data_IF_592948463884
#
_entry.id   IF_592948463884
#
_cell.length_a   1.000
_cell.length_b   1.000
_cell.length_c   1.000
_cell.angle_alpha   90.00
_cell.angle_beta   90.00
_cell.angle_gamma   90.00
#
_symmetry.space_group_name_H-M   'P 1'
#
loop_
_entity.id
_entity.type
_entity.pdbx_description
1 polymer ?
#
# COMPACT_ATOMS: atom_id res chain seq x y z
N UNK A 1 55.71 -36.69 -28.58
CA UNK A 1 55.17 -35.43 -29.04
C UNK A 1 53.31 -35.34 -28.02
N UNK A 2 53.38 -34.47 -26.71
CA UNK A 2 52.06 -34.33 -26.47
C UNK A 2 51.72 -33.66 -26.76
N UNK A 3 49.89 -33.63 -27.88
CA UNK A 3 49.30 -32.27 -28.31
C UNK A 3 47.86 -31.80 -26.66
N UNK A 4 48.41 -31.26 -25.91
CA UNK A 4 47.68 -30.68 -25.26
C UNK A 4 46.41 -29.89 -25.37
N UNK A 5 44.82 -30.14 -25.29
CA UNK A 5 44.05 -29.42 -26.06
C UNK A 5 43.61 -28.62 -24.89
N UNK A 6 43.87 -27.02 -24.87
CA UNK A 6 42.90 -26.60 -23.80
C UNK A 6 41.64 -26.56 -24.83
N UNK A 7 40.41 -26.93 -23.56
CA UNK A 7 39.10 -26.46 -23.53
C UNK A 7 39.15 -25.24 -23.40
N UNK A 8 38.43 -23.85 -23.88
CA UNK A 8 38.04 -22.86 -23.07
C UNK A 8 36.50 -23.12 -23.04
N UNK A 9 36.22 -22.99 -21.89
CA UNK A 9 34.70 -22.89 -21.61
C UNK A 9 34.48 -21.48 -21.35
N UNK A 10 33.69 -21.26 -22.31
CA UNK A 10 33.13 -19.49 -22.34
C UNK A 10 31.80 -19.72 -21.56
N UNK A 11 32.13 -19.09 -20.17
CA UNK A 11 30.80 -18.60 -19.44
C UNK A 11 29.96 -17.61 -19.99
N UNK A 12 29.01 -17.72 -20.58
CA UNK A 12 28.17 -16.59 -20.90
C UNK A 12 27.50 -16.39 -19.60
N UNK A 13 27.71 -15.16 -19.44
CA UNK A 13 26.79 -14.14 -18.43
C UNK A 13 25.75 -13.57 -19.03
N UNK A 14 24.51 -14.79 -18.61
CA UNK A 14 23.61 -13.68 -19.28
C UNK A 14 23.01 -12.54 -18.37
N UNK A 15 23.36 -11.54 -18.24
CA UNK A 15 23.50 -10.41 -17.84
C UNK A 15 21.41 -10.15 -18.34
N UNK A 16 20.92 -10.51 -17.19
CA UNK A 16 19.49 -10.32 -16.87
C UNK A 16 19.61 -8.50 -17.22
N UNK A 17 19.19 -8.60 -18.54
CA UNK A 17 18.27 -6.71 -18.75
C UNK A 17 17.51 -6.45 -17.50
N UNK A 18 18.06 -5.60 -16.64
CA UNK A 18 16.78 -4.42 -15.24
C UNK A 18 16.30 -4.08 -16.27
N UNK A 19 15.03 -4.50 -16.23
CA UNK A 19 13.37 -3.92 -16.10
C UNK A 19 13.54 -2.73 -15.89
N UNK A 20 13.71 -1.72 -16.40
CA UNK A 20 13.54 -0.38 -16.03
C UNK A 20 12.03 -0.09 -15.68
N UNK A 21 11.73 -0.17 -14.75
CA UNK A 21 10.31 0.51 -14.32
C UNK A 21 9.73 1.62 -15.30
N UNK A 22 8.58 1.74 -15.94
CA UNK A 22 8.26 2.71 -16.90
C UNK A 22 7.57 3.39 -16.27
N UNK A 23 7.13 3.32 -15.59
CA UNK A 23 5.62 3.94 -14.56
C UNK A 23 6.71 4.92 -13.37
N UNK A 24 6.50 6.14 -13.42
CA UNK A 24 7.36 7.18 -12.62
C UNK A 24 5.99 8.42 -11.78
N UNK A 25 5.87 7.82 -10.42
CA UNK A 25 5.43 8.97 -9.71
C UNK A 25 6.09 9.83 -9.16
N UNK A 26 5.20 11.28 -8.98
CA UNK A 26 5.94 12.48 -8.83
C UNK A 26 4.64 13.50 -7.76
N UNK A 27 5.01 13.92 -7.22
CA UNK A 27 4.28 15.49 -6.20
C UNK A 27 4.89 16.46 -7.21
N UNK A 28 3.73 17.62 -7.33
CA UNK A 28 3.60 18.89 -7.33
C UNK A 28 2.90 19.57 -6.81
N UNK A 29 2.93 20.45 -5.73
CA UNK A 29 2.25 20.91 -4.34
C UNK A 29 1.17 19.75 -4.36
N UNK A 30 0.01 20.04 -4.30
CA UNK A 30 -0.73 19.20 -3.89
C UNK A 30 -1.49 17.96 -4.55
N UNK A 31 -0.58 17.74 -5.84
CA UNK A 31 -1.26 16.99 -6.88
C UNK A 31 -0.17 15.46 -6.96
N UNK A 32 -0.45 14.57 -7.33
CA UNK A 32 0.32 13.09 -8.11
C UNK A 32 0.42 13.28 -9.93
N UNK A 33 1.47 13.32 -10.23
CA UNK A 33 2.04 13.24 -11.43
C UNK A 33 2.07 11.71 -11.79
N UNK A 34 1.49 10.88 -12.65
CA UNK A 34 2.16 9.85 -13.59
C UNK A 34 3.13 9.95 -14.68
N UNK A 35 4.59 9.83 -15.00
CA UNK A 35 4.97 9.87 -16.24
C UNK A 35 4.69 11.40 -16.91
N UNK A 36 4.70 12.42 -15.96
CA UNK A 36 5.17 13.83 -16.00
C UNK A 36 3.77 14.26 -16.27
N UNK A 37 2.37 13.72 -15.85
CA UNK A 37 0.92 14.43 -16.25
C UNK A 37 0.09 13.88 -14.85
N UNK A 38 -0.70 14.67 -14.82
CA UNK A 38 -0.92 15.00 -13.46
C UNK A 38 -2.04 13.68 -13.92
N UNK A 39 -2.33 13.00 -12.35
CA UNK A 39 -3.41 11.93 -12.57
C UNK A 39 -4.95 12.48 -12.97
N UNK A 40 -5.74 12.03 -13.37
CA UNK A 40 -7.29 12.12 -13.99
C UNK A 40 -6.69 13.34 -14.59
N UNK A 41 -6.09 14.01 -15.30
CA UNK A 41 -5.44 15.17 -16.42
C UNK A 41 -7.05 16.08 -16.86
N UNK A 42 -7.40 16.96 -16.15
CA UNK A 42 -8.77 17.40 -16.87
C UNK A 42 -10.12 16.88 -16.10
N UNK A 43 -9.99 16.26 -15.32
CA UNK A 43 -11.68 15.64 -14.77
C UNK A 43 -11.49 16.23 -13.50
N UNK A 44 -13.13 17.12 -13.69
CA UNK A 44 -14.09 17.85 -12.72
C UNK A 44 -14.99 16.82 -12.64
N UNK A 45 -15.39 16.58 -11.25
CA UNK A 45 -16.74 15.90 -11.00
C UNK A 45 -17.86 16.67 -9.89
N UNK A 46 -18.63 17.01 -10.46
CA UNK A 46 -20.38 17.67 -9.97
C UNK A 46 -19.51 19.15 -9.49
N UNK A 47 -18.40 19.79 -9.63
CA UNK A 47 -18.29 20.89 -9.78
C UNK A 47 -16.56 20.99 -8.77
N UNK A 48 -16.13 19.98 -8.60
CA UNK A 48 -14.84 19.35 -7.63
C UNK A 48 -13.53 18.70 -8.87
N UNK A 49 -12.87 19.16 -8.61
CA UNK A 49 -11.52 18.81 -9.23
C UNK A 49 -11.10 17.52 -8.57
N UNK A 50 -10.70 16.47 -10.06
CA UNK A 50 -10.48 14.89 -9.51
C UNK A 50 -8.63 14.91 -9.77
N UNK A 51 -8.69 16.01 -11.09
CA UNK A 51 -7.18 16.39 -11.70
C UNK A 51 -6.01 15.59 -10.02
N UNK A 52 -5.20 15.13 -10.39
CA UNK A 52 -4.07 15.00 -9.00
C UNK A 52 -4.08 13.92 -7.90
N UNK A 53 -5.59 13.56 -7.68
CA UNK A 53 -5.57 12.75 -7.06
C UNK A 53 -5.45 11.40 -7.04
N UNK A 54 -5.05 9.97 -5.81
CA UNK A 54 -5.03 9.05 -6.17
C UNK A 54 -6.59 8.76 -5.51
N UNK A 55 -7.05 7.57 -6.26
CA UNK A 55 -8.47 6.69 -5.88
C UNK A 55 -7.71 5.55 -5.70
N UNK A 56 -7.98 5.14 -4.40
CA UNK A 56 -7.29 3.41 -3.93
C UNK A 56 -8.03 2.84 -3.06
N UNK A 57 -7.44 1.82 -2.73
CA UNK A 57 -7.99 1.07 -1.70
C UNK A 57 -7.38 -0.16 -1.36
N UNK A 58 -7.21 -0.15 -0.25
CA UNK A 58 -6.47 -0.76 1.11
C UNK A 58 -6.56 -2.32 0.87
N UNK A 59 -5.48 -3.40 0.32
CA UNK A 59 -5.49 -4.23 -0.62
C UNK A 59 -3.93 -5.39 0.29
N UNK A 60 -3.76 -4.91 1.44
CA UNK A 60 -2.80 -5.05 2.17
C UNK A 60 -2.53 -6.80 1.79
N UNK A 61 -3.46 -7.59 2.07
CA UNK A 61 -3.26 -9.39 1.64
C UNK A 61 -2.47 -9.64 0.49
N UNK A 62 -1.72 -9.01 -1.03
CA UNK A 62 -1.81 -9.25 -1.84
C UNK A 62 -0.62 -10.36 -1.89
N UNK A 63 0.15 -10.25 -1.17
CA UNK A 63 1.66 -10.95 -0.97
C UNK A 63 1.29 -11.92 0.40
N UNK A 64 0.65 -11.74 1.06
CA UNK A 64 0.03 -12.57 2.36
C UNK A 64 0.68 -14.38 2.56
N UNK A 65 1.48 -14.70 2.84
CA UNK A 65 1.52 -15.68 3.83
C UNK A 65 1.86 -16.49 5.06
N UNK A 66 1.28 -16.84 5.92
CA UNK A 66 1.15 -17.41 7.33
C UNK A 66 2.48 -18.37 7.44
N UNK A 67 3.35 -17.82 8.47
CA UNK A 67 4.48 -18.14 8.68
C UNK A 67 4.29 -19.21 9.95
N UNK A 68 3.36 -18.85 10.66
CA UNK A 68 3.03 -20.19 11.88
C UNK A 68 2.08 -21.06 11.47
N UNK A 69 2.65 -22.76 11.08
CA UNK A 69 1.79 -23.38 11.04
C UNK A 69 1.08 -23.96 11.63
N UNK A 70 0.37 -23.62 13.10
CA UNK A 70 -0.81 -23.64 13.92
C UNK A 70 -2.07 -22.88 13.39
N UNK A 71 -1.97 -21.24 12.59
CA UNK A 71 -2.54 -20.64 11.93
C UNK A 71 -2.80 -20.61 10.65
N UNK A 72 -2.06 -21.58 10.11
CA UNK A 72 -2.04 -21.63 8.53
C UNK A 72 -3.77 -21.59 8.04
N UNK A 73 -3.73 -22.69 8.88
CA UNK A 73 -5.06 -23.67 8.63
C UNK A 73 -6.19 -22.80 8.68
N UNK A 74 -6.19 -21.36 8.99
CA UNK A 74 -7.55 -20.55 9.13
C UNK A 74 -7.65 -19.80 7.81
N UNK A 75 -6.89 -20.09 6.75
CA UNK A 75 -6.62 -19.14 5.59
C UNK A 75 -7.36 -20.00 4.77
N UNK A 76 -7.54 -21.30 4.54
CA UNK A 76 -8.09 -22.28 3.56
C UNK A 76 -9.19 -21.69 2.61
N UNK A 77 -8.58 -21.48 1.50
CA UNK A 77 -9.80 -21.30 0.23
C UNK A 77 -11.05 -22.27 -0.17
N UNK A 78 -12.21 -21.69 0.48
CA UNK A 78 -13.56 -22.86 0.31
C UNK A 78 -13.44 -23.63 -0.65
N UNK A 79 -12.71 -23.34 -1.65
CA UNK A 79 -13.24 -24.62 -2.96
C UNK A 79 -12.01 -25.78 -3.11
N UNK A 80 -10.67 -25.52 -2.44
CA UNK A 80 -9.89 -26.35 -2.47
C UNK A 80 -9.78 -26.62 -1.04
N UNK A 81 -9.84 -26.26 0.34
CA UNK A 81 -9.66 -26.30 1.51
C UNK A 81 -8.12 -26.79 1.50
N UNK A 82 -7.56 -25.80 1.15
CA UNK A 82 -6.05 -25.85 1.57
C UNK A 82 -5.61 -23.93 1.42
N UNK A 83 -4.59 -23.58 1.85
CA UNK A 83 -4.01 -22.16 1.66
C UNK A 83 -2.96 -22.17 0.62
N UNK A 84 -2.86 -21.43 -0.42
CA UNK A 84 -1.77 -21.38 -1.65
C UNK A 84 -2.16 -19.42 -1.55
N UNK A 85 -0.55 -18.76 -1.47
CA UNK A 85 -0.25 -17.81 -1.43
C UNK A 85 0.09 -17.63 -2.53
N UNK A 86 0.73 -17.99 -3.61
CA UNK A 86 0.77 -17.96 -5.23
C UNK A 86 -0.28 -17.41 -5.95
N UNK A 87 -1.47 -18.62 -5.21
CA UNK A 87 -2.60 -18.38 -5.74
C UNK A 87 -3.47 -16.98 -5.20
N UNK A 88 -3.72 -16.49 -4.08
CA UNK A 88 -3.76 -15.64 -3.49
C UNK A 88 -2.96 -13.82 -4.49
N UNK A 89 -1.53 -14.07 -4.72
CA UNK A 89 -1.16 -13.37 -5.61
C UNK A 89 -1.60 -13.38 -6.84
N UNK A 90 -1.63 -14.42 -7.53
CA UNK A 90 -1.98 -14.45 -9.18
C UNK A 90 -3.27 -13.95 -9.23
N UNK A 91 -4.19 -14.47 -8.61
CA UNK A 91 -6.10 -13.67 -8.74
C UNK A 91 -5.68 -12.29 -8.29
N UNK A 92 -4.92 -11.77 -7.46
CA UNK A 92 -4.81 -10.15 -6.95
C UNK A 92 -4.60 -9.59 -8.71
N UNK A 93 -2.73 -10.44 -9.13
CA UNK A 93 -2.75 -9.71 -10.14
C UNK A 93 -4.12 -9.26 -11.46
N UNK A 94 -4.12 -10.70 -11.93
CA UNK A 94 -5.71 -11.21 -12.73
C UNK A 94 -6.72 -9.70 -12.58
N UNK A 95 -6.98 -9.18 -11.30
CA UNK A 95 -8.22 -8.39 -10.58
C UNK A 95 -7.78 -7.08 -11.31
N UNK A 96 -6.14 -6.54 -11.23
CA UNK A 96 -5.78 -5.36 -11.60
C UNK A 96 -6.10 -4.88 -12.82
N UNK A 97 -6.46 -5.67 -13.80
CA UNK A 97 -7.11 -5.12 -15.13
C UNK A 97 -8.51 -4.35 -14.80
N UNK A 98 -9.51 -5.10 -13.94
CA UNK A 98 -10.63 -4.56 -13.81
C UNK A 98 -10.95 -3.55 -12.74
N UNK A 99 -9.38 -3.32 -11.69
CA UNK A 99 -10.09 -2.20 -11.03
C UNK A 99 -9.69 -1.17 -11.76
N UNK A 100 -8.64 -1.04 -12.71
CA UNK A 100 -8.05 -0.06 -13.53
C UNK A 100 -9.19 0.68 -14.35
N UNK A 101 -9.95 -0.25 -15.40
CA UNK A 101 -11.38 -0.23 -15.93
C UNK A 101 -12.10 0.98 -15.07
N UNK A 102 -12.32 0.74 -13.87
CA UNK A 102 -13.17 1.62 -12.80
C UNK A 102 -12.72 2.45 -12.88
N UNK A 103 -11.34 2.92 -12.71
CA UNK A 103 -10.58 4.35 -12.57
C UNK A 103 -9.89 4.18 -11.41
N UNK A 104 -9.62 3.31 -10.49
CA UNK A 104 -8.87 2.95 -9.70
C UNK A 104 -7.78 3.23 -10.05
N UNK A 105 -6.66 4.06 -9.59
CA UNK A 105 -5.24 4.13 -10.15
C UNK A 105 -4.00 4.25 -8.66
N UNK A 106 -5.05 3.71 -7.67
CA UNK A 106 -3.36 3.16 -6.61
C UNK A 106 -4.56 1.93 -5.84
N UNK A 107 -3.41 1.31 -5.05
CA UNK A 107 -4.02 0.65 -3.81
C UNK A 107 -2.80 0.48 -2.73
N UNK A 108 -2.72 0.32 -1.39
CA UNK A 108 -2.10 -0.33 -0.58
C UNK A 108 -1.24 -1.49 -0.42
N UNK A 109 -0.32 -2.19 -0.39
CA UNK A 109 0.16 -3.39 -0.29
C UNK A 109 1.06 -3.70 1.07
N UNK A 110 1.15 -4.60 1.55
CA UNK A 110 2.10 -4.43 3.42
C UNK A 110 3.24 -5.59 3.04
N UNK A 111 4.50 -5.12 3.16
CA UNK A 111 5.45 -6.17 3.31
C UNK A 111 4.91 -6.96 4.99
N UNK A 112 4.90 -6.03 5.77
CA UNK A 112 4.11 -6.82 7.13
C UNK A 112 2.70 -6.48 6.94
N UNK A 113 1.87 -7.39 6.64
CA UNK A 113 0.50 -7.68 6.68
C UNK A 113 -0.23 -7.60 8.16
N UNK A 114 -1.01 -7.26 8.75
CA UNK A 114 -2.13 -7.31 9.59
C UNK A 114 -3.50 -7.41 9.52
N UNK A 115 -3.93 -7.86 10.66
CA UNK A 115 -5.49 -8.62 10.32
C UNK A 115 -6.14 -9.03 9.49
N UNK A 116 -5.96 -10.20 9.01
CA UNK A 116 -5.91 -11.18 7.73
C UNK A 116 -7.47 -11.59 7.64
N UNK A 117 -8.03 -11.09 9.42
CA UNK A 117 -9.52 -11.85 9.29
C UNK A 117 -10.06 -10.73 9.83
N UNK A 118 -9.87 -9.30 9.15
CA UNK A 118 -10.48 -8.03 9.68
C UNK A 118 -9.68 -6.77 10.50
N UNK A 119 -10.27 -6.78 11.79
CA UNK A 119 -9.66 -5.86 13.05
C UNK A 119 -8.52 -6.72 14.05
N UNK A 120 -7.91 -6.73 14.27
CA UNK A 120 -7.47 -7.37 15.48
C UNK A 120 -6.39 -8.52 14.81
N UNK A 121 -5.45 -8.71 15.90
CA UNK A 121 -4.02 -9.71 15.49
C UNK A 121 -3.91 -10.67 16.43
N UNK A 122 -3.75 -11.85 16.12
CA UNK A 122 -3.59 -13.42 16.90
C UNK A 122 -1.94 -13.78 16.51
N UNK A 123 -2.06 -15.35 16.29
CA UNK A 123 -0.86 -15.80 16.16
C UNK A 123 -0.02 -16.11 15.32
N UNK A 124 -0.60 -15.65 13.75
CA UNK A 124 -0.16 -15.29 12.55
C UNK A 124 1.01 -14.12 12.27
N UNK A 125 2.19 -15.06 11.87
CA UNK A 125 3.25 -14.33 11.10
C UNK A 125 3.28 -14.29 9.99
N UNK A 126 2.47 -12.99 9.21
CA UNK A 126 3.11 -12.70 7.87
C UNK A 126 3.98 -11.08 7.87
N UNK A 127 5.17 -11.80 7.69
CA UNK A 127 6.34 -10.86 7.87
C UNK A 127 7.58 -11.64 6.04
N UNK A 128 7.49 -10.72 5.46
CA UNK A 128 8.42 -9.98 4.48
C UNK A 128 10.08 -10.31 5.24
N UNK A 129 10.08 -10.04 6.46
CA UNK A 129 11.50 -10.04 6.99
C UNK A 129 11.98 -11.31 8.13
N UNK A 130 13.06 -11.79 7.70
CA UNK A 130 13.82 -12.44 8.29
C UNK A 130 13.59 -11.82 9.94
N UNK A 131 14.08 -12.23 10.74
CA UNK A 131 14.13 -11.45 12.46
C UNK A 131 15.57 -10.37 12.44
N UNK A 132 16.56 -10.50 11.27
CA UNK A 132 17.62 -9.35 10.94
C UNK A 132 17.14 -8.45 10.62
N UNK A 133 15.80 -8.09 9.45
CA UNK A 133 15.26 -7.29 8.68
C UNK A 133 16.02 -7.95 7.28
N UNK A 134 16.42 -8.56 7.32
CA UNK A 134 16.50 -9.30 5.56
C UNK A 134 15.41 -9.98 5.11
N UNK A 135 15.02 -9.80 3.71
CA UNK A 135 13.75 -9.91 2.84
C UNK A 135 13.56 -11.30 2.71
N UNK A 136 12.54 -11.63 2.69
CA UNK A 136 12.08 -13.13 2.60
C UNK A 136 12.21 -13.24 0.86
N UNK A 137 12.93 -14.16 0.22
CA UNK A 137 12.65 -13.86 -1.15
C UNK A 137 11.19 -14.49 -1.74
N UNK A 138 10.31 -15.13 -1.10
CA UNK A 138 9.45 -15.89 -1.57
C UNK A 138 8.48 -14.77 -1.08
N UNK A 139 8.20 -14.26 -0.11
CA UNK A 139 7.04 -12.89 0.08
C UNK A 139 7.95 -11.64 -1.34
N UNK A 140 9.33 -11.24 -1.40
CA UNK A 140 9.74 -10.26 -2.37
C UNK A 140 9.21 -10.87 -3.84
N UNK A 141 9.29 -12.07 -4.29
CA UNK A 141 8.68 -12.92 -5.57
C UNK A 141 7.46 -12.69 -6.01
N UNK A 142 6.57 -12.92 -4.56
CA UNK A 142 4.87 -12.52 -5.12
C UNK A 142 4.53 -10.81 -5.02
N UNK A 143 5.29 -9.78 -4.53
CA UNK A 143 5.19 -8.51 -4.66
C UNK A 143 5.72 -8.44 -5.76
N UNK A 144 6.71 -8.64 -6.47
CA UNK A 144 7.40 -8.44 -7.76
C UNK A 144 6.32 -8.62 -8.98
N UNK A 145 5.47 -9.75 -8.95
CA UNK A 145 4.52 -9.90 -9.84
C UNK A 145 3.29 -9.02 -9.99
N UNK A 146 3.01 -8.25 -8.40
CA UNK A 146 2.29 -7.41 -8.07
C UNK A 146 2.99 -5.72 -8.84
N UNK A 147 4.04 -5.62 -8.30
CA UNK A 147 4.63 -4.36 -8.88
C UNK A 147 5.01 -4.52 -10.38
N UNK A 148 5.42 -5.39 -10.99
CA UNK A 148 5.38 -5.96 -12.78
C UNK A 148 4.09 -4.99 -13.35
N UNK A 149 2.88 -5.81 -12.40
CA UNK A 149 1.86 -5.40 -13.07
C UNK A 149 1.16 -4.09 -13.30
N UNK A 150 1.25 -3.84 -11.91
CA UNK A 150 1.45 -2.13 -11.63
C UNK A 150 1.81 -1.28 -12.41
N UNK A 151 3.12 -1.63 -12.58
CA UNK A 151 4.23 -0.50 -13.66
C UNK A 151 3.39 -0.66 -15.23
N UNK A 152 2.92 -2.15 -15.48
CA UNK A 152 2.69 -2.04 -16.68
C UNK A 152 1.08 -1.72 -17.23
N UNK A 153 0.17 -1.60 -15.96
CA UNK A 153 -0.87 -0.32 -15.65
C UNK A 153 -0.54 0.76 -15.46
N UNK A 154 0.14 1.45 -15.12
CA UNK A 154 0.91 2.97 -14.66
C UNK A 154 -0.61 3.12 -13.55
N UNK A 155 -0.39 2.06 -12.63
CA UNK A 155 -0.71 2.51 -11.24
C UNK A 155 0.11 2.71 -9.98
N UNK A 156 -0.27 3.60 -9.36
CA UNK A 156 0.89 3.61 -8.10
C UNK A 156 0.37 2.82 -7.17
N UNK A 157 1.55 2.45 -6.74
CA UNK A 157 1.31 1.07 -5.44
C UNK A 157 1.67 2.26 -4.26
N UNK A 158 1.31 2.68 -2.62
CA UNK A 158 1.86 2.01 -1.46
C UNK A 158 1.84 1.30 -0.73
N UNK A 159 3.17 1.28 -0.38
CA UNK A 159 4.09 -0.02 0.03
C UNK A 159 3.96 0.51 1.36
N UNK A 160 3.19 -0.61 2.03
CA UNK A 160 3.54 -0.68 4.01
C UNK A 160 4.96 -1.45 4.40
N UNK A 161 5.40 -1.07 5.06
CA UNK A 161 6.89 -1.96 5.45
C UNK A 161 6.53 -2.58 6.75
N UNK A 162 5.97 -1.87 7.70
CA UNK A 162 5.82 -2.43 8.95
C UNK A 162 4.29 -2.18 8.95
N UNK A 163 3.51 -3.27 10.19
CA UNK A 163 2.66 -3.33 10.49
C UNK A 163 2.80 -4.08 12.65
N UNK A 164 1.48 -2.89 13.16
CA UNK A 164 1.28 -3.41 14.64
C UNK A 164 1.30 -4.78 14.80
N UNK A 165 1.90 -5.40 16.10
CA UNK A 165 2.00 -7.10 16.11
C UNK A 165 2.26 -7.92 15.30
N UNK A 166 3.32 -7.13 14.33
CA UNK A 166 4.30 -8.00 13.58
C UNK A 166 5.76 -7.54 13.73
N UNK A 167 5.77 -6.53 14.51
CA UNK A 167 7.05 -5.96 14.54
C UNK A 167 8.02 -6.80 15.58
N UNK A 168 7.28 -7.23 16.46
CA UNK A 168 7.97 -8.40 17.45
C UNK A 168 8.84 -9.58 17.10
N UNK A 169 8.37 -9.62 15.72
CA UNK A 169 9.57 -10.86 15.34
C UNK A 169 10.84 -10.46 14.83
N UNK A 170 11.34 -8.91 14.77
CA UNK A 170 12.35 -8.68 14.28
C UNK A 170 13.20 -8.61 15.53
N UNK A 171 14.29 -8.55 15.67
CA UNK A 171 15.23 -8.54 16.77
C UNK A 171 15.82 -7.43 17.53
N UNK A 172 16.25 -6.63 17.11
CA UNK A 172 16.05 -5.13 17.49
C UNK A 172 15.57 -3.92 16.60
N UNK A 173 16.06 -2.24 17.12
CA UNK A 173 15.80 -1.35 16.24
C UNK A 173 17.14 -1.17 15.40
N UNK A 174 18.01 -2.10 15.14
CA UNK A 174 18.72 -2.19 13.63
C UNK A 174 18.15 -2.99 13.15
N UNK A 175 17.39 -4.21 13.46
CA UNK A 175 16.62 -5.06 12.51
C UNK A 175 15.67 -4.19 12.02
N UNK A 176 15.14 -3.15 12.63
CA UNK A 176 14.22 -2.28 11.77
C UNK A 176 14.60 -1.30 10.46
N UNK A 177 15.66 -0.66 10.87
CA UNK A 177 16.34 0.40 10.43
C UNK A 177 16.84 -0.84 8.89
N UNK A 178 17.46 -1.89 9.26
CA UNK A 178 17.68 -2.98 8.63
C UNK A 178 16.49 -3.13 7.37
N UNK A 179 15.75 -3.74 7.39
CA UNK A 179 14.22 -3.70 6.72
C UNK A 179 13.89 -2.35 5.98
N UNK A 180 14.04 -1.55 6.59
CA UNK A 180 13.71 -0.11 5.74
C UNK A 180 14.76 -0.27 4.75
N UNK A 181 15.61 -0.42 4.85
CA UNK A 181 16.74 -0.01 3.89
C UNK A 181 16.70 -1.44 2.69
N UNK A 182 16.59 -2.26 3.19
CA UNK A 182 16.36 -3.62 2.30
C UNK A 182 14.97 -3.10 1.45
N UNK A 183 14.27 -3.10 2.10
CA UNK A 183 12.87 -2.83 1.34
C UNK A 183 13.08 -1.91 0.22
N UNK A 184 13.47 -0.74 0.96
CA UNK A 184 13.75 0.63 -0.42
C UNK A 184 14.92 0.52 -1.40
N UNK A 185 15.87 -0.14 -0.90
CA UNK A 185 17.21 -0.51 -1.98
C UNK A 185 16.64 -1.87 -3.11
N UNK A 186 15.38 -2.48 -2.81
CA UNK A 186 15.07 -3.44 -3.21
C UNK A 186 14.20 -3.14 -4.41
N UNK A 187 13.17 -2.26 -4.59
CA UNK A 187 12.62 -0.82 -5.25
C UNK A 187 13.16 -0.85 -5.80
N UNK A 188 13.87 0.00 -5.44
CA UNK A 188 15.01 0.99 -6.59
C UNK A 188 15.92 0.45 -7.34
N UNK A 189 16.83 -1.05 -6.83
CA UNK A 189 17.03 -1.63 -7.44
C UNK A 189 16.35 -2.57 -8.75
N UNK A 190 15.19 -2.69 -8.68
CA UNK A 190 14.16 -3.49 -9.37
C UNK A 190 13.28 -2.18 -10.28
N UNK A 191 14.17 -1.09 -10.18
CA UNK A 191 13.83 -0.08 -11.04
C UNK A 191 12.49 0.25 -11.03
N UNK A 192 11.59 0.36 -10.00
CA UNK A 192 10.34 0.76 -9.56
C UNK A 192 9.93 1.84 -9.04
N UNK A 193 9.65 3.03 -10.27
CA UNK A 193 9.62 4.46 -9.41
C UNK A 193 8.02 4.67 -9.33
N UNK A 194 7.64 4.12 -8.82
CA UNK A 194 5.41 4.12 -9.06
C UNK A 194 5.41 3.87 -7.65
N UNK A 195 5.99 3.63 -6.77
CA UNK A 195 5.74 3.14 -5.48
C UNK A 195 6.34 4.42 -4.16
N UNK A 196 5.50 4.17 -3.42
CA UNK A 196 5.00 5.45 -2.14
C UNK A 196 5.45 4.42 -0.64
N UNK A 197 6.09 5.46 -0.30
CA UNK A 197 6.32 4.40 1.27
C UNK A 197 5.85 4.60 2.35
N UNK A 198 4.81 3.81 2.81
CA UNK A 198 4.23 4.00 4.18
C UNK A 198 5.00 3.16 5.32
N UNK A 199 5.64 4.24 6.12
CA UNK A 199 7.27 3.45 7.17
C UNK A 199 5.97 2.40 7.72
N UNK A 200 4.97 2.48 8.53
CA UNK A 200 3.90 1.77 9.31
C UNK A 200 2.67 2.52 9.10
N UNK A 201 1.54 1.12 9.70
CA UNK A 201 0.70 1.60 9.68
C UNK A 201 -0.08 1.89 11.14
N UNK A 202 -0.32 3.13 11.22
CA UNK A 202 -0.87 3.62 11.96
C UNK A 202 0.04 3.35 13.21
N UNK A 203 1.33 4.20 13.29
CA UNK A 203 2.21 4.78 14.20
C UNK A 203 2.34 4.58 15.68
N UNK A 204 0.87 5.09 15.93
CA UNK A 204 0.23 5.46 17.30
C UNK A 204 -0.68 4.52 18.20
N UNK A 205 -0.41 3.36 17.37
CA UNK A 205 -1.44 1.97 18.34
C UNK A 205 -0.03 1.28 19.19
N UNK A 206 -0.49 1.15 20.42
CA UNK A 206 -0.05 0.82 21.46
C UNK A 206 0.96 -0.59 21.29
N UNK A 207 0.74 -1.18 20.22
CA UNK A 207 0.82 -2.70 20.45
C UNK A 207 2.39 -3.01 18.84
N UNK A 208 2.79 -1.38 19.11
CA UNK A 208 4.44 -1.62 18.61
C UNK A 208 5.55 -1.95 19.47
N UNK A 209 6.21 -3.21 19.35
CA UNK A 209 7.28 -2.89 20.30
C UNK A 209 8.53 -2.06 20.78
N UNK A 210 8.84 -1.72 18.86
CA UNK A 210 10.19 -0.39 18.83
C UNK A 210 10.00 0.67 18.68
N UNK A 211 10.30 1.30 19.61
CA UNK A 211 9.89 2.89 19.74
C UNK A 211 10.45 3.61 18.79
N UNK A 212 11.54 3.20 17.61
CA UNK A 212 11.54 3.85 16.07
C UNK A 212 10.27 4.07 15.67
N UNK A 213 9.48 2.94 15.99
CA UNK A 213 8.23 2.91 14.59
C UNK A 213 6.72 3.80 15.89
N UNK A 214 7.12 4.18 16.58
CA UNK A 214 6.20 5.16 17.54
C UNK A 214 5.80 6.68 17.13
N UNK A 215 5.11 7.01 17.72
CA UNK A 215 5.09 8.55 16.88
C UNK A 215 6.29 9.83 17.26
N UNK A 216 6.78 9.08 18.52
CA UNK A 216 8.18 10.13 18.93
C UNK A 216 8.99 9.90 17.82
N UNK A 217 9.23 9.19 17.26
CA UNK A 217 10.32 8.71 16.30
C UNK A 217 10.39 8.18 14.85
N UNK A 218 9.34 7.85 15.06
CA UNK A 218 8.83 7.07 13.29
C UNK A 218 9.20 8.45 12.26
N UNK A 219 9.38 9.72 12.73
CA UNK A 219 9.87 10.53 11.67
C UNK A 219 11.42 10.25 11.19
N UNK A 220 12.04 10.27 11.89
CA UNK A 220 13.98 8.98 12.01
C UNK A 220 13.74 7.98 10.51
N UNK A 221 12.96 7.40 10.61
CA UNK A 221 12.65 6.24 9.52
C UNK A 221 11.89 6.87 8.08
N UNK A 222 10.54 7.66 8.39
CA UNK A 222 11.03 8.95 7.03
C UNK A 222 12.26 9.36 6.19
N UNK A 223 12.93 10.18 7.56
CA UNK A 223 14.05 10.63 7.09
C UNK A 223 15.22 10.06 6.62
N UNK A 224 15.21 8.50 7.02
CA UNK A 224 16.19 7.72 6.41
C UNK A 224 16.11 7.21 5.32
N UNK A 225 14.63 6.99 4.72
CA UNK A 225 13.88 6.75 3.62
C UNK A 225 14.54 7.55 2.11
N UNK A 226 14.30 8.36 2.70
CA UNK A 226 14.52 9.60 1.70
C UNK A 226 16.09 9.87 1.35
N UNK A 227 17.34 9.44 2.57
CA UNK A 227 18.40 9.35 2.47
C UNK A 227 18.58 8.40 1.08
N UNK A 228 17.78 7.77 0.75
CA UNK A 228 18.15 6.35 -0.40
C UNK A 228 17.92 6.51 -1.75
N UNK A 229 19.03 6.46 -2.09
CA UNK A 229 18.96 6.88 -3.53
C UNK A 229 19.62 5.97 -4.69
N UNK A 230 18.87 5.99 -5.80
CA UNK A 230 20.09 4.97 -6.87
C UNK A 230 19.55 6.44 -8.02
N UNK A 231 20.26 6.21 -8.56
CA UNK A 231 20.85 6.91 -10.00
C UNK A 231 20.14 7.90 -9.99
N UNK A 232 20.21 8.80 -9.02
CA UNK A 232 19.68 9.96 -8.41
C UNK A 232 18.07 10.07 -8.21
N UNK A 233 17.44 8.57 -8.32
CA UNK A 233 16.00 8.72 -7.62
C UNK A 233 15.41 8.22 -6.22
N UNK A 234 14.91 8.67 -5.63
CA UNK A 234 14.24 8.09 -4.47
C UNK A 234 13.22 7.63 -4.42
N UNK A 235 12.20 7.34 -3.69
CA UNK A 235 10.90 6.88 -3.67
C UNK A 235 10.13 8.33 -2.15
N UNK A 236 8.90 8.16 -2.13
CA UNK A 236 8.44 9.55 -1.34
C UNK A 236 7.66 8.46 -0.56
N UNK A 237 8.04 9.53 0.46
CA UNK A 237 7.33 8.22 2.06
C UNK A 237 6.62 9.06 3.03
N UNK A 238 5.61 8.81 3.44
CA UNK A 238 5.20 9.00 4.68
C UNK A 238 4.91 8.01 6.16
N UNK A 239 3.99 8.55 6.90
CA UNK A 239 3.77 7.30 8.04
C UNK A 239 1.95 7.48 8.12
N UNK A 240 1.16 6.42 8.61
CA UNK A 240 -0.33 6.91 9.11
C UNK A 240 -0.38 6.71 10.43
N UNK A 241 -1.70 7.37 11.12
CA UNK A 241 -2.05 7.43 11.86
C UNK A 241 -3.47 6.75 12.71
N UNK A 242 -3.48 6.33 13.28
CA UNK A 242 -5.00 5.31 13.69
C UNK A 242 -6.02 6.14 13.42
N UNK A 243 -7.33 5.74 12.53
CA UNK A 243 -8.55 6.31 12.43
C UNK A 243 -8.96 7.70 12.99
N UNK A 244 -9.30 8.45 12.92
CA UNK A 244 -9.79 10.08 13.11
C UNK A 244 -8.98 10.27 13.80
N UNK A 245 -7.25 10.57 13.40
CA UNK A 245 -6.31 11.02 14.12
C UNK A 245 -5.29 11.43 13.05
N UNK A 246 -5.38 13.13 13.26
CA UNK A 246 -4.23 14.14 12.89
C UNK A 246 -2.67 13.44 13.09
N UNK A 247 -2.04 13.60 11.90
CA UNK A 247 -0.93 13.26 11.96
C UNK A 247 0.38 14.62 13.28
N UNK A 248 1.12 13.85 13.87
CA UNK A 248 2.11 15.29 14.67
C UNK A 248 3.10 15.86 13.32
N UNK A 249 3.56 16.65 14.01
CA UNK A 249 3.69 17.88 13.84
C UNK A 249 5.46 17.45 12.87
N UNK A 250 6.39 16.46 13.88
CA UNK A 250 7.55 15.75 13.15
C UNK A 250 7.31 15.17 12.08
N UNK A 251 5.65 14.08 12.34
CA UNK A 251 5.64 13.72 10.60
C UNK A 251 5.41 14.56 9.70
N UNK A 252 4.50 15.47 9.96
CA UNK A 252 4.15 16.14 8.87
C UNK A 252 5.42 16.97 8.22
N UNK A 253 6.05 17.32 9.40
CA UNK A 253 7.39 18.01 8.59
C UNK A 253 8.88 17.24 7.51
N UNK A 254 8.32 15.95 7.87
CA UNK A 254 9.50 15.13 7.33
C UNK A 254 8.78 14.45 6.57
N UNK A 255 7.34 14.09 6.06
CA UNK A 255 6.92 13.60 5.18
C UNK A 255 6.52 14.59 3.32
N UNK A 256 6.36 13.55 2.71
CA UNK A 256 6.63 13.97 0.94
C UNK A 256 4.58 14.18 0.84
N UNK A 257 4.01 13.59 1.40
CA UNK A 257 2.50 13.51 1.18
C UNK A 257 1.95 12.78 2.70
N UNK A 258 0.74 13.19 3.07
CA UNK A 258 0.27 12.77 4.52
C UNK A 258 -0.52 11.65 4.43
N UNK A 259 -0.63 10.98 5.41
CA UNK A 259 -1.63 9.72 5.26
C UNK A 259 -2.77 9.79 6.53
N UNK A 260 -4.00 9.94 6.34
CA UNK A 260 -4.59 9.66 7.19
C UNK A 260 -5.58 8.38 7.49
N UNK A 261 -6.14 8.20 8.41
CA UNK A 261 -7.57 7.21 8.17
C UNK A 261 -8.69 7.45 8.74
N UNK A 262 -9.73 7.09 7.59
CA UNK A 262 -11.17 7.35 7.82
C UNK A 262 -11.93 6.44 8.99
N UNK A 263 -11.12 5.68 9.47
CA UNK A 263 -11.63 4.28 10.74
C UNK A 263 -12.21 5.39 11.80
N UNK A 264 -13.48 5.11 12.37
CA UNK A 264 -13.99 5.41 13.43
C UNK A 264 -14.59 7.09 13.26
N UNK A 265 -14.16 7.69 11.96
CA UNK A 265 -15.11 8.24 11.68
C UNK A 265 -16.67 8.03 11.50
N UNK A 266 -17.71 9.39 12.68
CA UNK A 266 -18.67 8.72 12.64
C UNK A 266 -19.92 9.80 11.76
N UNK A 267 -19.30 10.71 11.10
CA UNK A 267 -20.24 11.36 10.17
C UNK A 267 -19.21 11.92 9.37
N UNK A 268 -19.81 12.48 8.44
CA UNK A 268 -19.49 12.78 7.05
C UNK A 268 -18.44 14.52 7.41
N UNK A 269 -19.00 14.67 8.41
CA UNK A 269 -18.52 16.36 9.15
C UNK A 269 -17.70 16.06 10.10
N UNK A 270 -17.29 14.90 10.84
CA UNK A 270 -16.00 14.38 11.46
C UNK A 270 -15.12 14.33 10.05
N UNK A 271 -15.08 13.70 9.25
CA UNK A 271 -14.44 13.27 7.87
C UNK A 271 -13.58 14.58 7.70
N UNK A 272 -14.61 15.57 6.98
CA UNK A 272 -14.28 16.97 6.43
C UNK A 272 -13.14 17.82 7.68
N UNK A 273 -13.67 17.12 9.47
CA UNK A 273 -13.10 18.04 10.40
C UNK A 273 -11.74 17.34 10.49
N UNK A 274 -11.55 16.08 10.26
CA UNK A 274 -10.44 15.21 9.95
C UNK A 274 -9.43 16.00 9.25
N UNK A 275 -9.53 16.37 8.04
CA UNK A 275 -8.68 16.76 6.98
C UNK A 275 -8.32 18.46 7.45
N UNK A 276 -9.70 18.80 7.70
CA UNK A 276 -9.43 20.37 8.36
C UNK A 276 -8.15 20.26 9.62
N UNK A 277 -8.44 19.88 10.53
CA UNK A 277 -7.18 19.45 11.56
C UNK A 277 -6.07 19.01 11.08
N UNK A 278 -6.03 17.94 9.87
CA UNK A 278 -4.89 17.35 9.32
C UNK A 278 -3.62 18.58 9.01
N UNK A 279 -4.93 19.74 7.85
CA UNK A 279 -4.38 20.91 7.06
C UNK A 279 -3.77 21.74 8.67
N UNK A 280 -4.24 21.76 9.29
CA UNK A 280 -3.99 22.76 10.72
C UNK A 280 -2.52 22.10 11.78
N UNK A 281 -2.10 21.24 11.31
CA UNK A 281 -0.56 20.22 11.76
C UNK A 281 0.11 21.27 11.72
N UNK A 282 1.08 21.89 12.69
CA UNK A 282 2.44 22.93 12.67
C UNK A 282 3.21 21.70 11.50
N UNK A 283 3.62 22.90 11.05
CA UNK A 283 4.27 22.20 9.58
C UNK A 283 3.78 21.63 8.50
N UNK A 284 2.32 22.26 8.62
CA UNK A 284 1.91 21.93 7.21
C UNK A 284 2.21 22.66 5.98
N UNK A 285 2.94 21.84 4.82
CA UNK A 285 2.49 22.73 3.54
C UNK A 285 1.77 22.49 2.34
N UNK A 286 1.54 22.68 1.60
CA UNK A 286 0.54 22.37 0.61
C UNK A 286 1.15 21.35 0.01
N UNK A 287 0.94 19.89 0.31
CA UNK A 287 0.98 18.41 -0.11
C UNK A 287 -0.09 17.75 -0.34
N UNK A 288 0.05 16.17 -0.94
CA UNK A 288 -1.23 15.89 -1.01
C UNK A 288 -1.72 14.95 0.52
N UNK A 289 -2.80 15.10 0.71
CA UNK A 289 -3.01 14.26 1.53
C UNK A 289 -4.11 13.22 0.93
N UNK A 290 -4.18 12.18 1.44
CA UNK A 290 -4.36 10.66 1.53
C UNK A 290 -4.98 9.80 1.98
N UNK A 291 -6.41 9.52 2.29
CA UNK A 291 -7.08 8.74 2.92
C UNK A 291 -6.74 7.47 2.58
N UNK A 292 -6.05 6.22 3.13
CA UNK A 292 -5.58 5.28 2.29
C UNK A 292 -6.09 3.86 3.54
N UNK A 293 -7.24 4.57 4.43
CA UNK A 293 -7.81 3.14 5.06
C UNK A 293 -9.22 4.26 5.13
N UNK A 294 -10.56 3.47 5.29
CA UNK A 294 -11.88 4.03 5.30
C UNK A 294 -12.64 2.76 5.38
N UNK A 295 -13.23 2.84 6.42
CA UNK A 295 -14.02 1.38 6.53
C UNK A 295 -15.68 1.88 6.55
N UNK A 296 -16.40 2.59 5.84
CA UNK A 296 -16.99 3.47 5.53
C UNK A 296 -18.11 3.15 4.03
N UNK A 297 -19.19 2.59 4.17
CA UNK A 297 -20.13 1.91 2.34
C UNK A 297 -20.44 2.44 2.08
N UNK A 298 -21.35 3.35 2.55
CA UNK A 298 -22.23 4.54 2.34
C UNK A 298 -22.21 4.79 0.84
N UNK A 299 -21.77 4.43 -0.47
CA UNK A 299 -21.53 4.79 -1.20
C UNK A 299 -22.66 4.61 -2.36
N UNK A 300 -24.32 4.61 -1.90
CA UNK A 300 -25.34 5.05 -2.34
C UNK A 300 -25.95 6.01 -1.88
N UNK A 301 -25.39 6.66 -0.81
CA UNK A 301 -25.41 8.07 -0.47
C UNK A 301 -24.89 9.02 -1.37
N UNK A 302 -25.52 10.35 -1.47
CA UNK A 302 -25.14 11.63 -2.14
C UNK A 302 -24.07 12.35 -1.60
N UNK A 303 -23.75 11.59 0.21
CA UNK A 303 -22.94 13.03 0.23
C UNK A 303 -22.35 11.41 1.31
N UNK A 304 -20.80 11.14 1.46
CA UNK A 304 -20.56 10.17 2.31
C UNK A 304 -19.14 10.81 2.49
N UNK A 305 -18.20 9.51 2.96
CA UNK A 305 -16.65 10.07 3.14
C UNK A 305 -15.97 9.88 2.19
N UNK A 306 -16.06 9.27 0.76
CA UNK A 306 -15.80 9.03 -0.63
C UNK A 306 -16.02 10.86 -0.93
N UNK A 307 -17.04 11.02 -1.14
CA UNK A 307 -17.43 12.49 -2.07
C UNK A 307 -16.69 13.63 -0.99
N UNK A 308 -17.02 13.59 0.15
CA UNK A 308 -16.41 14.20 0.98
C UNK A 308 -14.73 14.58 0.85
N UNK A 309 -14.38 13.67 0.83
CA UNK A 309 -12.59 13.77 1.04
C UNK A 309 -12.28 14.29 -0.85
N UNK A 310 -13.26 13.75 -1.64
CA UNK A 310 -13.28 14.64 -3.24
C UNK A 310 -13.33 16.38 -2.70
N UNK A 311 -14.98 16.37 -2.21
CA UNK A 311 -15.26 17.84 -2.15
C UNK A 311 -13.82 18.96 -1.25
N UNK A 312 -13.27 17.97 -0.38
CA UNK A 312 -11.83 18.96 0.05
C UNK A 312 -10.43 18.13 -0.97
N UNK A 313 -10.30 18.14 -1.79
CA UNK A 313 -9.37 17.46 -2.62
C UNK A 313 -8.31 16.81 -1.95
N UNK A 314 -8.82 15.52 -1.38
CA UNK A 314 -8.24 14.54 -0.86
C UNK A 314 -8.29 13.61 -1.24
N UNK A 315 -7.21 12.77 -1.96
CA UNK A 315 -7.48 11.04 -2.16
C UNK A 315 -7.80 10.14 -1.30
N UNK A 316 -8.77 9.60 -1.73
CA UNK A 316 -9.24 8.46 -0.71
C UNK A 316 -9.43 7.03 -1.09
N UNK A 317 -9.59 6.12 -0.42
CA UNK A 317 -8.96 4.73 -0.16
C UNK A 317 -10.13 3.68 0.51
N UNK A 318 -10.78 2.87 0.12
CA UNK A 318 -11.60 1.53 0.81
C UNK A 318 -10.68 0.92 1.55
N UNK A 319 -10.79 0.63 2.84
CA UNK A 319 -11.08 -0.15 3.56
C UNK A 319 -11.67 -1.32 3.55
N UNK A 320 -12.16 -2.23 3.33
CA UNK A 320 -12.92 -3.52 3.44
C UNK A 320 -12.94 -4.91 3.86
N UNK A 321 -13.33 -5.28 4.98
CA UNK A 321 -13.13 -6.84 5.12
C UNK A 321 -14.55 -7.61 5.98
N UNK A 322 -14.20 -8.67 5.50
CA UNK A 322 -15.41 -9.66 5.79
C UNK A 322 -15.77 -10.05 7.25
N UNK A 323 -16.95 -9.46 7.64
CA UNK A 323 -17.23 -9.39 8.56
C UNK A 323 -17.60 -10.98 9.11
N UNK A 324 -17.84 -11.42 10.41
CA UNK A 324 -18.51 -12.70 10.73
C UNK A 324 -19.97 -13.08 10.26
N UNK A 325 -19.88 -14.11 9.13
CA UNK A 325 -21.15 -14.94 8.63
C UNK A 325 -21.55 -13.89 7.38
N UNK A 326 -20.16 -13.13 6.80
CA UNK A 326 -20.68 -12.51 5.41
C UNK A 326 -19.95 -13.43 4.18
N UNK A 327 -20.69 -13.44 3.24
CA UNK A 327 -20.04 -14.46 2.35
C UNK A 327 -18.22 -14.30 2.02
N UNK A 328 -17.70 -15.16 1.20
CA UNK A 328 -15.83 -15.34 0.79
C UNK A 328 -15.84 -14.15 -0.38
N UNK A 329 -16.90 -13.44 -1.38
CA UNK A 329 -16.91 -12.65 -2.16
C UNK A 329 -16.64 -11.24 -1.35
N UNK A 330 -16.92 -10.62 0.08
CA UNK A 330 -16.97 -9.81 0.56
C UNK A 330 -15.32 -9.75 1.40
N UNK A 331 -15.01 -8.55 0.95
CA UNK A 331 -13.62 -7.56 1.87
C UNK A 331 -12.53 -8.13 0.83
N UNK A 332 -11.71 -7.04 1.01
CA UNK A 332 -10.31 -6.89 0.13
C UNK A 332 -9.08 -7.01 1.47
N UNK A 333 -9.50 -7.15 2.34
CA UNK A 333 -8.50 -7.36 4.21
C UNK A 333 -8.54 -8.94 4.54
N UNK A 334 -9.72 -9.65 4.37
CA UNK A 334 -9.83 -10.77 4.93
C UNK A 334 -9.44 -11.93 4.11
N UNK A 335 -8.37 -12.62 4.74
CA UNK A 335 -7.65 -14.02 3.61
C UNK A 335 -8.36 -15.44 4.17
N UNK A 336 -8.90 -16.18 3.04
CA UNK A 336 -8.28 -15.65 1.46
C UNK A 336 -9.29 -14.72 1.03
N UNK A 337 -8.65 -14.03 -0.03
CA UNK A 337 -9.35 -12.58 -0.54
C UNK A 337 -9.97 -13.55 -1.70
N UNK A 338 -11.28 -12.68 -2.32
CA UNK A 338 -11.92 -12.73 -3.66
C UNK A 338 -11.29 -11.50 -3.81
N UNK A 339 -10.37 -11.15 -4.96
CA UNK A 339 -9.60 -10.09 -5.61
C UNK A 339 -11.42 -9.47 -6.59
N UNK A 340 -11.75 -9.92 -7.07
CA UNK A 340 -12.89 -9.73 -8.21
C UNK A 340 -13.78 -8.68 -7.49
N UNK A 341 -14.64 -8.49 -8.35
CA UNK A 341 -16.04 -7.01 -8.07
C UNK A 341 -17.17 -8.08 -7.88
N UNK A 342 -17.36 -8.73 -6.76
CA UNK A 342 -18.18 -9.81 -6.74
C UNK A 342 -19.26 -9.76 -5.92
N UNK A 343 -18.72 -8.83 -5.18
CA UNK A 343 -19.87 -8.68 -4.21
C UNK A 343 -20.99 -7.17 -4.15
N UNK A 344 -21.84 -6.62 -3.94
CA UNK A 344 -22.50 -5.63 -3.44
C UNK A 344 -21.95 -3.87 -3.00
N UNK A 345 -21.07 -4.30 -1.84
CA UNK A 345 -19.94 -3.55 -1.31
C UNK A 345 -19.22 -2.81 -2.29
N UNK A 346 -18.33 -3.54 -2.87
CA UNK A 346 -17.19 -3.76 -3.25
C UNK A 346 -17.80 -3.16 -5.03
N UNK A 347 -18.99 -3.69 -6.06
CA UNK A 347 -19.09 -3.05 -6.68
C UNK A 347 -19.81 -1.62 -7.08
N UNK A 348 -20.35 -1.34 -5.30
CA UNK A 348 -20.82 -0.01 -5.03
C UNK A 348 -20.01 1.37 -4.71
N UNK A 349 -18.41 0.35 -4.13
CA UNK A 349 -17.17 1.41 -4.25
C UNK A 349 -17.08 1.47 -5.55
N UNK A 350 -16.99 0.43 -6.71
CA UNK A 350 -16.07 0.13 -8.06
C UNK A 350 -17.35 1.27 -9.28
N UNK A 351 -18.60 1.41 -9.08
CA UNK A 351 -19.08 2.31 -9.44
C UNK A 351 -19.43 3.97 -9.21
N UNK A 352 -18.89 4.05 -7.92
CA UNK A 352 -18.74 5.44 -7.39
C UNK A 352 -17.21 5.70 -8.37
N UNK A 353 -16.56 4.94 -8.04
CA UNK A 353 -15.23 5.29 -8.49
C UNK A 353 -15.15 5.38 -9.58
N UNK A 354 -16.27 4.94 -10.38
CA UNK A 354 -16.06 5.12 -12.42
C UNK A 354 -17.03 6.32 -12.70
N UNK A 355 -18.13 6.77 -12.04
CA UNK A 355 -18.70 7.99 -11.82
C UNK A 355 -17.93 8.87 -11.61
N UNK A 356 -17.03 8.81 -10.43
CA UNK A 356 -16.19 10.38 -10.16
C UNK A 356 -14.68 10.56 -11.03
N UNK A 357 -14.02 9.67 -11.39
CA UNK A 357 -12.80 9.52 -12.55
C UNK A 357 -13.45 9.19 -13.75
N UNK A 358 -14.33 9.01 -13.73
CA UNK A 358 -14.96 8.58 -15.72
C UNK A 358 -14.52 7.50 -16.15
N UNK A 359 -13.83 6.53 -15.01
CA UNK A 359 -13.46 5.26 -15.82
C UNK A 359 -12.30 5.05 -17.03
N UNK A 360 -11.99 4.15 -17.01
CA UNK A 360 -10.63 4.28 -18.38
C UNK A 360 -9.69 5.49 -18.39
N UNK A 361 -8.40 4.74 -17.42
CA UNK A 361 -7.58 5.38 -17.49
C UNK A 361 -5.99 4.73 -18.48
#
# INVERSE_FOLDING_TARGET
MLTLCLVLTSTMLFAQSQKTGNTVVEIKGEQFYVNGKPTYEGRIWKGNKIEGLLINSRMVQGIFDDLNSETRELFKYPDTNTWDPDRNTNEFVEAMDEWKKYGMNSFTINLQGGSPTGYGNKAWVNSAFHPNGELRPEFMNRLQRILDKADDLKMVVMLGIFYFGQDQYLDDEQAVINAVKNSVNWVLEKGYRNVLIEVNNECDVNAYDHEILKPARVHELIDLVKTIKQNGNRLLVSTSYKGNTPPKPNVVKSSDFILIHGNGVKTTEMMEKLIQDTRNVEGYRPMPVVINEDDHYDFDKERNNFTVAIENYVSWGLFDYRRDGEPFEEGFQSVPVDWGINSERKQGFFDLVKEITGGKY
#
